data_IF_687079388253
#
_entry.id   IF_687079388253
#
_cell.length_a   1.000
_cell.length_b   1.000
_cell.length_c   1.000
_cell.angle_alpha   90.00
_cell.angle_beta   90.00
_cell.angle_gamma   90.00
#
_symmetry.space_group_name_H-M   'P 1'
#
loop_
_entity.id
_entity.type
_entity.pdbx_description
1 polymer ?
#
# COMPACT_ATOMS: atom_id res chain seq x y z
N UNK A 1 35.81 -6.56 20.15
CA UNK A 1 36.09 -6.77 18.91
C UNK A 1 34.62 -6.11 18.23
N UNK A 2 34.87 -4.75 17.27
CA UNK A 2 33.35 -4.68 16.76
C UNK A 2 32.47 -5.05 15.90
N UNK A 3 34.09 -5.86 14.79
CA UNK A 3 33.81 -6.28 13.55
C UNK A 3 32.64 -7.53 13.06
N UNK A 4 32.68 -8.37 14.19
CA UNK A 4 31.67 -10.06 14.08
C UNK A 4 30.75 -8.95 14.28
N UNK A 5 30.13 -8.08 15.41
CA UNK A 5 28.97 -7.62 15.88
C UNK A 5 28.67 -6.45 14.65
N UNK A 6 29.29 -6.14 14.18
CA UNK A 6 28.84 -5.14 12.56
C UNK A 6 28.37 -6.07 11.66
N UNK A 7 28.94 -6.98 11.22
CA UNK A 7 28.72 -7.96 9.99
C UNK A 7 27.08 -8.38 10.28
N UNK A 8 27.08 -9.18 11.32
CA UNK A 8 25.76 -9.48 12.32
C UNK A 8 24.37 -8.48 12.05
N UNK A 9 24.38 -6.97 12.63
CA UNK A 9 24.42 -6.12 12.07
C UNK A 9 23.73 -5.39 11.20
N UNK A 10 24.93 -5.59 10.10
CA UNK A 10 24.44 -5.50 8.80
C UNK A 10 23.56 -6.74 8.09
N UNK A 11 23.75 -7.94 8.19
CA UNK A 11 22.95 -8.92 8.15
C UNK A 11 21.69 -8.72 8.85
N UNK A 12 21.35 -8.69 9.57
CA UNK A 12 20.09 -7.98 10.35
C UNK A 12 19.43 -7.34 10.05
N UNK A 13 19.90 -5.79 9.86
CA UNK A 13 19.44 -4.82 9.31
C UNK A 13 18.65 -5.47 7.47
N UNK A 14 19.46 -5.59 7.10
CA UNK A 14 19.02 -6.01 5.64
C UNK A 14 18.49 -6.91 5.54
N UNK A 15 18.22 -7.95 6.31
CA UNK A 15 17.23 -8.88 6.76
C UNK A 15 15.40 -8.41 7.37
N UNK A 16 15.79 -7.12 8.13
CA UNK A 16 14.48 -6.25 8.33
C UNK A 16 13.92 -5.59 7.02
N UNK A 17 14.73 -4.76 6.98
CA UNK A 17 14.65 -4.09 5.61
C UNK A 17 14.17 -5.06 4.10
N UNK A 18 14.33 -6.00 4.00
CA UNK A 18 14.02 -7.25 2.90
C UNK A 18 12.69 -7.65 3.28
N UNK A 19 12.25 -8.11 4.96
CA UNK A 19 11.17 -8.90 5.11
C UNK A 19 10.25 -7.43 4.92
N UNK A 20 10.86 -6.21 5.72
CA UNK A 20 9.21 -4.81 5.55
C UNK A 20 9.04 -4.92 3.86
N UNK A 21 9.67 -4.81 3.09
CA UNK A 21 9.34 -4.46 1.26
C UNK A 21 8.68 -5.98 1.06
N UNK A 22 9.09 -7.17 1.50
CA UNK A 22 8.25 -8.52 0.76
C UNK A 22 7.28 -8.51 1.67
N UNK A 23 7.15 -8.03 2.71
CA UNK A 23 6.23 -8.58 3.83
C UNK A 23 4.50 -8.37 3.48
N UNK A 24 4.16 -7.67 2.07
CA UNK A 24 2.74 -7.53 1.66
C UNK A 24 2.21 -8.75 0.78
N UNK A 25 3.25 -9.64 0.16
CA UNK A 25 2.36 -10.30 -1.01
C UNK A 25 1.52 -11.52 0.54
N UNK A 26 2.12 -11.82 1.38
CA UNK A 26 2.02 -12.94 1.56
C UNK A 26 0.59 -13.47 2.47
N UNK A 27 0.12 -12.18 3.00
CA UNK A 27 -1.21 -12.27 4.08
C UNK A 27 -2.71 -12.05 3.19
N UNK A 28 -2.03 -11.34 1.64
CA UNK A 28 -3.25 -11.22 0.84
C UNK A 28 -3.92 -12.27 0.17
N UNK A 29 -3.49 -13.47 0.49
CA UNK A 29 -4.04 -14.51 -0.79
C UNK A 29 -5.20 -15.44 0.04
N UNK A 30 -5.60 -14.76 1.06
CA UNK A 30 -6.75 -15.58 2.12
C UNK A 30 -8.02 -14.61 2.61
N UNK A 31 -7.50 -13.22 1.92
CA UNK A 31 -8.26 -12.13 1.59
C UNK A 31 -8.57 -11.42 0.70
N UNK A 32 -9.79 -11.30 0.01
CA UNK A 32 -10.26 -10.37 -1.14
C UNK A 32 -9.53 -9.02 -1.35
N UNK A 33 -8.72 -9.03 -0.06
CA UNK A 33 -8.12 -7.58 -0.45
C UNK A 33 -6.40 -7.63 -0.47
N UNK A 34 -6.47 -7.76 -1.92
CA UNK A 34 -5.20 -7.44 -2.03
C UNK A 34 -4.00 -6.57 -1.17
N UNK A 35 -2.96 -7.15 -1.04
CA UNK A 35 -2.43 -6.04 0.00
C UNK A 35 -1.61 -5.07 -0.93
N UNK A 36 -2.07 -3.60 -0.46
CA UNK A 36 -1.66 -2.48 -0.81
C UNK A 36 -0.81 -2.19 -1.87
N UNK A 37 0.37 -3.29 -1.95
CA UNK A 37 1.53 -3.44 -2.35
C UNK A 37 1.86 -4.03 -3.49
N UNK A 38 0.20 -5.11 -3.75
CA UNK A 38 0.73 -6.53 -4.46
C UNK A 38 0.73 -5.64 -5.96
N UNK A 39 1.54 -5.68 -6.85
CA UNK A 39 1.49 -5.05 -7.81
C UNK A 39 2.10 -3.53 -7.94
N UNK A 40 2.86 -3.08 -6.95
CA UNK A 40 3.49 -2.18 -6.66
C UNK A 40 4.78 -1.78 -7.59
N UNK A 41 4.99 -1.19 -8.13
CA UNK A 41 6.11 -1.46 -9.22
C UNK A 41 7.57 -0.46 -8.03
N UNK A 42 7.03 0.35 -7.32
CA UNK A 42 8.33 0.46 -6.17
C UNK A 42 8.41 -0.42 -5.81
N UNK A 43 7.45 -0.78 -4.97
CA UNK A 43 8.20 -2.43 -4.37
C UNK A 43 9.10 -3.48 -5.10
N UNK A 44 8.48 -3.65 -6.13
CA UNK A 44 9.70 -5.03 -6.64
C UNK A 44 10.59 -4.49 -7.47
N UNK A 45 10.81 -2.64 -7.74
CA UNK A 45 11.89 -2.53 -7.84
C UNK A 45 12.97 -2.06 -6.98
N UNK A 46 12.54 -1.82 -5.66
CA UNK A 46 13.33 -1.81 -4.52
C UNK A 46 14.15 -3.03 -3.74
N UNK A 47 13.03 -4.28 -3.98
CA UNK A 47 13.15 -5.89 -3.83
C UNK A 47 14.40 -6.32 -4.89
N UNK A 48 13.92 -5.61 -6.48
CA UNK A 48 15.37 -5.94 -7.42
C UNK A 48 16.74 -5.55 -7.06
N UNK A 49 17.02 -3.79 -6.28
CA UNK A 49 17.58 -2.73 -6.16
C UNK A 49 18.60 -3.98 -4.87
N UNK A 50 17.63 -4.33 -3.59
CA UNK A 50 18.40 -4.99 -2.73
C UNK A 50 19.06 -6.16 -3.59
N UNK A 51 18.27 -6.78 -4.31
CA UNK A 51 19.03 -8.65 -4.48
C UNK A 51 20.46 -8.27 -4.89
N UNK A 52 20.47 -7.05 -6.06
CA UNK A 52 21.44 -6.48 -7.00
C UNK A 52 22.55 -6.13 -6.20
N UNK A 53 22.09 -5.02 -5.25
CA UNK A 53 23.36 -4.93 -4.26
C UNK A 53 23.85 -5.87 -3.40
N UNK A 54 23.48 -6.75 -2.96
CA UNK A 54 24.12 -8.11 -2.56
C UNK A 54 24.64 -9.14 -3.37
N UNK A 55 24.09 -9.46 -4.56
CA UNK A 55 24.63 -10.06 -5.35
C UNK A 55 25.80 -9.87 -5.97
N UNK A 56 26.07 -8.24 -6.53
CA UNK A 56 27.33 -7.16 -7.24
C UNK A 56 28.35 -7.64 -6.24
N UNK A 57 29.34 -7.84 -6.74
CA UNK A 57 30.84 -7.47 -6.13
C UNK A 57 31.44 -6.26 -6.20
N UNK A 58 31.87 -6.22 -5.19
CA UNK A 58 32.36 -4.95 -4.43
C UNK A 58 33.96 -5.21 -4.54
N UNK A 59 34.92 -3.70 -4.55
CA UNK A 59 36.10 -3.54 -5.38
C UNK A 59 36.80 -2.66 -3.91
N UNK A 60 36.30 -2.79 -2.63
CA UNK A 60 36.50 -2.20 -1.56
C UNK A 60 37.40 -2.77 -0.82
N UNK A 61 37.63 -4.30 -0.85
CA UNK A 61 38.90 -5.58 -0.39
C UNK A 61 39.51 -5.72 -1.87
N UNK A 62 40.42 -5.92 -1.26
CA UNK A 62 41.65 -6.57 -2.82
C UNK A 62 41.07 -7.82 -2.15
N UNK A 63 40.61 -8.45 -1.49
CA UNK A 63 40.72 -10.02 -0.71
C UNK A 63 39.23 -10.47 -0.72
N UNK A 64 37.86 -9.57 -0.29
CA UNK A 64 36.41 -10.24 -0.32
C UNK A 64 35.83 -9.32 -1.38
N UNK A 65 35.58 -9.57 -2.59
CA UNK A 65 34.70 -8.90 -3.55
C UNK A 65 33.65 -9.13 -3.05
N UNK A 66 32.73 -10.68 -2.86
CA UNK A 66 31.35 -10.72 -2.32
C UNK A 66 31.16 -10.97 -1.16
N UNK A 67 29.83 -10.91 -0.70
CA UNK A 67 29.05 -10.79 0.73
C UNK A 67 29.64 -12.09 1.30
N UNK A 68 29.71 -13.56 -0.17
CA UNK A 68 29.56 -14.49 0.53
C UNK A 68 31.21 -14.84 0.90
N UNK A 69 32.37 -14.27 0.83
CA UNK A 69 33.61 -14.44 0.71
C UNK A 69 33.60 -13.73 2.45
N UNK A 70 32.81 -12.94 2.69
CA UNK A 70 32.72 -12.53 4.34
C UNK A 70 31.94 -13.47 5.35
N UNK A 71 31.71 -14.48 4.58
CA UNK A 71 29.84 -15.42 5.65
C UNK A 71 28.88 -15.18 5.44
N UNK A 72 28.47 -13.99 4.49
CA UNK A 72 27.47 -13.40 4.92
C UNK A 72 26.20 -14.49 3.11
N UNK A 73 26.07 -15.02 2.70
CA UNK A 73 25.12 -16.35 1.84
C UNK A 73 23.86 -15.91 2.13
N UNK A 74 23.40 -15.48 1.02
CA UNK A 74 22.18 -14.89 0.03
C UNK A 74 21.19 -16.11 0.27
N UNK A 75 19.78 -16.59 0.79
CA UNK A 75 19.22 -17.42 0.85
C UNK A 75 18.17 -17.60 -0.44
N UNK A 76 17.44 -18.76 -0.75
CA UNK A 76 16.47 -18.53 -1.93
C UNK A 76 15.51 -17.68 -1.27
N UNK A 77 15.39 -17.12 -0.42
CA UNK A 77 13.60 -16.17 -0.11
C UNK A 77 14.39 -14.84 0.11
N UNK A 78 15.68 -14.59 -0.51
CA UNK A 78 16.03 -13.03 -0.45
C UNK A 78 17.25 -12.93 0.34
N UNK A 79 16.72 -13.34 1.86
CA UNK A 79 17.36 -13.20 2.92
C UNK A 79 18.89 -13.41 3.31
N UNK A 80 19.85 -12.65 4.41
CA UNK A 80 21.06 -13.34 4.16
C UNK A 80 20.60 -14.08 5.50
N UNK A 81 21.51 -14.84 5.08
CA UNK A 81 22.51 -15.98 6.61
C UNK A 81 24.13 -15.93 6.89
N UNK A 82 24.26 -15.40 8.01
CA UNK A 82 25.52 -15.94 8.67
C UNK A 82 25.97 -17.42 8.61
N UNK A 83 27.37 -17.66 7.65
CA UNK A 83 28.12 -18.82 8.29
C UNK A 83 29.51 -18.33 9.08
N UNK A 84 29.15 -19.06 9.84
CA UNK A 84 30.12 -18.54 11.20
C UNK A 84 31.49 -18.60 10.85
N UNK A 85 31.57 -20.07 10.36
CA UNK A 85 32.99 -20.77 9.92
C UNK A 85 33.97 -19.52 8.77
N UNK A 86 33.12 -19.15 7.85
CA UNK A 86 33.79 -18.49 6.94
C UNK A 86 34.13 -16.98 7.44
N UNK A 87 32.68 -16.53 8.18
CA UNK A 87 33.15 -15.12 8.57
C UNK A 87 34.10 -14.94 9.80
N UNK A 88 34.51 -16.17 10.62
CA UNK A 88 35.42 -16.29 11.29
C UNK A 88 36.95 -16.58 10.63
N UNK A 89 37.23 -17.08 9.42
CA UNK A 89 38.23 -17.28 8.53
C UNK A 89 38.65 -15.63 7.83
N UNK A 90 37.21 -15.19 7.64
CA UNK A 90 37.32 -13.75 7.24
C UNK A 90 38.08 -12.85 7.99
N UNK A 91 37.51 -12.76 9.37
CA UNK A 91 37.75 -11.86 10.39
C UNK A 91 39.75 -12.06 10.86
N UNK A 92 40.74 -13.69 10.44
CA UNK A 92 41.64 -13.22 10.06
C UNK A 92 42.71 -12.22 9.43
N UNK A 93 41.64 -11.67 8.89
CA UNK A 93 42.05 -10.32 8.49
C UNK A 93 41.20 -9.04 8.64
N UNK A 94 41.45 -8.57 9.37
CA UNK A 94 40.48 -7.52 9.90
C UNK A 94 40.02 -6.47 9.06
N UNK A 95 41.28 -6.02 8.98
CA UNK A 95 41.48 -4.47 7.98
C UNK A 95 41.15 -4.43 6.35
N UNK A 96 41.27 -6.04 5.63
CA UNK A 96 40.66 -5.92 4.27
C UNK A 96 38.88 -6.29 4.92
N UNK A 97 38.59 -7.21 6.22
CA UNK A 97 36.54 -6.76 6.07
C UNK A 97 36.46 -5.76 6.74
N UNK A 98 36.99 -4.69 7.60
CA UNK A 98 37.00 -3.08 7.63
C UNK A 98 37.02 -2.41 6.32
N UNK A 99 37.80 -2.88 5.47
CA UNK A 99 37.77 -2.13 3.64
C UNK A 99 36.49 -2.67 2.71
N UNK A 100 35.89 -3.53 2.97
CA UNK A 100 35.05 -4.40 2.36
C UNK A 100 33.76 -3.33 2.76
N UNK A 101 33.33 -3.22 3.94
CA UNK A 101 32.45 -2.68 5.17
C UNK A 101 32.37 -1.31 4.53
N UNK A 102 33.24 -0.87 4.75
CA UNK A 102 33.38 0.77 4.68
C UNK A 102 33.91 1.97 3.99
N UNK A 103 34.94 1.14 3.10
CA UNK A 103 35.19 1.91 1.67
C UNK A 103 33.57 2.45 1.20
N UNK A 104 34.44 4.01 1.01
CA UNK A 104 33.20 5.36 0.63
C UNK A 104 33.40 4.58 -0.80
N UNK A 105 31.81 4.87 -1.23
CA UNK A 105 31.18 4.41 -2.46
C UNK A 105 30.96 2.88 -2.96
N UNK A 106 32.30 2.23 -2.69
CA UNK A 106 32.14 0.86 -3.15
C UNK A 106 31.90 -0.25 -1.84
N UNK A 107 32.03 -0.03 -0.56
CA UNK A 107 31.77 -0.77 0.40
C UNK A 107 30.49 -1.05 0.60
N UNK A 108 30.27 -2.53 1.17
CA UNK A 108 28.81 -2.83 1.02
C UNK A 108 27.65 -2.02 2.03
N UNK A 109 28.69 -1.78 3.62
CA UNK A 109 27.35 -0.86 3.92
C UNK A 109 27.16 0.42 3.80
N UNK A 110 27.98 1.03 2.97
CA UNK A 110 27.98 2.31 2.41
C UNK A 110 27.03 2.47 1.31
N UNK A 111 27.24 1.59 0.14
CA UNK A 111 26.22 0.64 -0.44
C UNK A 111 24.90 0.47 -0.65
N UNK A 112 24.72 0.04 0.68
CA UNK A 112 23.40 -0.49 1.82
C UNK A 112 22.98 1.00 2.25
N UNK A 113 23.88 1.87 2.57
CA UNK A 113 23.07 2.91 3.25
C UNK A 113 22.50 3.88 2.21
N UNK A 114 23.31 4.00 1.28
CA UNK A 114 22.69 5.10 -0.13
C UNK A 114 22.19 4.45 -0.56
N UNK A 115 21.73 3.24 -0.84
CA UNK A 115 20.30 3.04 -1.44
C UNK A 115 19.13 3.04 0.18
N UNK A 116 19.13 2.90 1.12
CA UNK A 116 18.51 3.26 2.08
C UNK A 116 17.83 5.19 2.13
N UNK A 117 19.22 5.44 1.83
CA UNK A 117 18.67 7.47 1.97
C UNK A 117 18.16 7.90 0.81
N UNK A 118 18.73 6.92 -0.12
CA UNK A 118 17.94 7.17 -1.52
C UNK A 118 16.15 6.84 -1.71
N UNK A 119 16.23 5.87 -0.82
CA UNK A 119 14.58 5.06 -0.61
C UNK A 119 13.67 6.08 0.19
N UNK A 120 14.17 7.12 1.31
CA UNK A 120 13.74 7.69 2.11
C UNK A 120 13.62 9.42 1.29
N UNK A 121 14.60 9.78 1.04
CA UNK A 121 14.72 10.81 0.29
C UNK A 121 13.47 11.74 -0.22
N UNK A 122 13.39 12.59 -0.08
CA UNK A 122 11.96 13.91 -0.43
C UNK A 122 11.85 13.47 -1.89
N UNK A 123 12.53 13.05 -2.63
CA UNK A 123 12.05 13.12 -4.27
C UNK A 123 11.88 11.40 -4.45
N UNK A 124 12.43 10.31 -2.87
CA UNK A 124 12.50 9.39 -3.29
C UNK A 124 11.84 8.44 -3.68
N UNK A 125 11.45 7.04 -4.00
CA UNK A 125 10.19 6.36 -4.20
C UNK A 125 9.27 6.37 -3.13
N UNK A 126 9.28 5.82 -2.05
CA UNK A 126 8.40 5.67 -1.04
C UNK A 126 7.85 7.21 -0.82
N UNK A 127 8.80 8.33 -0.74
CA UNK A 127 8.65 9.75 -0.46
C UNK A 127 6.74 9.83 -1.64
N UNK A 128 7.77 9.84 -2.80
CA UNK A 128 6.46 9.97 -4.08
C UNK A 128 5.22 9.40 -4.00
N UNK A 129 5.73 7.71 -3.26
CA UNK A 129 4.30 7.06 -3.36
C UNK A 129 3.39 7.19 -2.53
N UNK A 130 3.93 7.33 -1.23
CA UNK A 130 2.87 8.17 -0.33
C UNK A 130 2.34 9.42 -0.53
N UNK A 131 3.08 10.33 -0.86
CA UNK A 131 2.26 11.28 -1.32
C UNK A 131 1.43 11.05 -2.43
N UNK A 132 1.31 10.15 -3.90
CA UNK A 132 0.30 9.79 -4.61
C UNK A 132 -1.00 9.08 -3.89
N UNK A 133 -0.71 8.06 -2.89
CA UNK A 133 -1.65 7.61 -2.67
C UNK A 133 -2.34 8.44 -0.87
N UNK A 134 -1.55 9.69 -0.50
CA UNK A 134 -2.31 10.32 -0.08
C UNK A 134 -3.57 11.70 -0.60
N UNK A 135 -2.73 11.91 -2.05
CA UNK A 135 -3.91 12.24 -3.21
C UNK A 135 -4.71 11.74 -3.97
N UNK A 136 -5.06 10.41 -3.74
CA UNK A 136 -5.73 9.32 -4.40
C UNK A 136 -6.52 9.02 -3.00
N UNK A 137 -6.24 8.89 -1.75
CA UNK A 137 -7.20 9.06 -0.88
C UNK A 137 -8.54 9.97 -0.79
N UNK A 138 -7.50 11.85 -0.79
CA UNK A 138 -8.48 12.45 -1.10
C UNK A 138 -9.51 13.22 -2.15
N UNK A 139 -9.11 12.26 -3.27
CA UNK A 139 -9.87 12.26 -4.78
C UNK A 139 -11.18 11.46 -3.94
N UNK A 140 -10.73 10.03 -3.11
CA UNK A 140 -11.52 8.98 -2.83
C UNK A 140 -12.64 9.64 -2.08
N UNK A 141 -12.16 10.77 -1.04
CA UNK A 141 -13.44 11.46 -0.02
C UNK A 141 -13.82 12.13 -1.04
N UNK A 142 -13.35 13.13 -1.10
CA UNK A 142 -14.43 14.17 -2.25
C UNK A 142 -15.58 13.55 -3.21
N UNK A 143 -14.96 12.39 -3.96
CA UNK A 143 -16.06 11.63 -5.07
C UNK A 143 -17.15 10.93 -4.18
N UNK A 144 -16.89 10.19 -2.88
CA UNK A 144 -17.77 10.04 -1.95
C UNK A 144 -18.87 10.76 -1.30
N UNK A 145 -18.18 12.14 -1.03
CA UNK A 145 -19.34 12.78 -0.72
C UNK A 145 -20.23 13.84 -1.60
N UNK A 146 -19.44 13.91 -2.70
CA UNK A 146 -20.24 14.25 -4.66
C UNK A 146 -21.26 12.83 -4.57
N UNK A 147 -21.20 11.86 -4.19
CA UNK A 147 -21.95 10.96 -4.40
C UNK A 147 -23.44 10.81 -3.16
N UNK A 148 -22.92 10.65 -1.68
CA UNK A 148 -23.77 11.20 -0.41
C UNK A 148 -24.37 12.61 -1.11
N UNK A 149 -24.44 13.90 -1.49
CA UNK A 149 -24.62 14.90 -2.20
C UNK A 149 -26.26 14.14 -3.24
N UNK A 150 -25.61 13.47 -4.24
CA UNK A 150 -26.39 13.39 -4.92
C UNK A 150 -27.20 12.48 -4.71
N UNK A 151 -27.26 11.28 -4.10
CA UNK A 151 -28.05 10.46 -3.22
C UNK A 151 -28.77 11.16 -2.51
N UNK A 152 -28.91 12.17 -2.05
CA UNK A 152 -29.62 12.92 -0.74
C UNK A 152 -30.66 13.42 -1.68
N UNK A 153 -29.99 14.22 -2.69
CA UNK A 153 -30.82 14.95 -3.91
C UNK A 153 -31.98 14.31 -4.28
N UNK A 154 -31.58 13.21 -4.65
CA UNK A 154 -32.74 12.03 -5.73
C UNK A 154 -33.31 11.69 -4.37
N UNK A 155 -33.01 11.51 -3.25
CA UNK A 155 -34.44 10.56 -2.19
C UNK A 155 -34.89 12.10 -2.17
N UNK A 156 -34.57 13.32 -1.69
CA UNK A 156 -35.24 14.66 -1.81
C UNK A 156 -36.43 15.09 -2.86
N UNK A 157 -36.20 14.44 -3.97
CA UNK A 157 -37.15 14.79 -5.18
C UNK A 157 -38.03 13.15 -5.18
N UNK A 158 -37.61 12.15 -5.21
CA UNK A 158 -38.61 10.95 -4.75
C UNK A 158 -39.40 11.35 -3.81
N UNK A 159 -38.98 11.68 -2.43
CA UNK A 159 -40.22 12.06 -1.64
C UNK A 159 -41.02 13.11 -1.84
N UNK A 160 -40.84 14.33 -2.75
CA UNK A 160 -41.45 15.70 -3.11
C UNK A 160 -42.38 14.72 -4.02
N UNK A 161 -42.15 14.27 -5.29
CA UNK A 161 -43.13 13.27 -5.93
C UNK A 161 -43.72 12.36 -5.50
N UNK A 162 -43.57 11.68 -4.22
CA UNK A 162 -44.65 10.82 -3.84
C UNK A 162 -45.28 11.65 -3.04
N UNK A 163 -44.70 12.95 -2.12
CA UNK A 163 -45.81 13.79 -1.48
C UNK A 163 -47.66 14.24 -2.48
N UNK A 164 -46.81 15.00 -3.33
CA UNK A 164 -47.60 15.33 -4.70
C UNK A 164 -49.02 14.53 -5.43
N UNK A 165 -48.31 13.03 -5.24
CA UNK A 165 -48.98 12.10 -5.42
C UNK A 165 -49.71 11.87 -5.02
N UNK A 166 -49.74 11.98 -3.04
CA UNK A 166 -50.40 11.65 -2.52
C UNK A 166 -51.56 12.47 -2.20
N UNK A 167 -50.95 13.68 -2.49
CA UNK A 167 -51.83 14.90 -2.36
C UNK A 167 -53.22 14.85 -3.97
N UNK A 168 -52.89 14.38 -4.89
CA UNK A 168 -53.55 14.11 -6.09
C UNK A 168 -54.40 13.17 -5.91
N UNK A 169 -53.94 11.80 -5.39
CA UNK A 169 -54.92 10.90 -4.85
C UNK A 169 -55.87 11.44 -4.31
N UNK A 170 -55.85 11.88 -3.10
CA UNK A 170 -56.49 12.71 -2.13
C UNK A 170 -57.60 13.54 -2.44
N UNK A 171 -56.90 14.04 -3.95
CA UNK A 171 -58.01 15.44 -4.71
C UNK A 171 -58.63 14.43 -5.27
N UNK A 172 -58.19 13.35 -5.99
CA UNK A 172 -59.45 12.14 -6.92
C UNK A 172 -60.49 11.76 -6.19
N UNK A 173 -60.16 11.15 -4.77
CA UNK A 173 -60.93 10.68 -4.39
C UNK A 173 -61.69 11.27 -3.29
N UNK A 174 -61.62 12.85 -3.36
CA UNK A 174 -62.62 13.88 -2.78
C UNK A 174 -63.85 14.42 -3.88
N UNK A 175 -63.43 14.17 -5.09
CA UNK A 175 -63.73 14.36 -6.12
C UNK A 175 -64.85 13.47 -6.73
N UNK A 176 -64.26 11.66 -6.54
CA UNK A 176 -65.16 11.19 -6.81
C UNK A 176 -65.95 10.69 -5.64
N UNK A 177 -65.85 11.30 -4.70
CA UNK A 177 -67.05 11.10 -3.28
C UNK A 177 -68.32 12.22 -3.50
N UNK A 178 -67.84 13.48 -4.19
CA UNK A 178 -68.64 14.24 -4.77
C UNK A 178 -69.43 13.77 -5.57
N UNK A 179 -68.56 13.44 -6.90
CA UNK A 179 -69.64 13.09 -8.12
C UNK A 179 -70.63 11.88 -7.45
N UNK A 180 -70.21 10.78 -6.96
CA UNK A 180 -71.33 10.09 -6.02
C UNK A 180 -72.48 10.66 -5.18
N UNK A 181 -72.04 11.73 -4.15
CA UNK A 181 -73.04 12.57 -3.67
C UNK A 181 -74.45 12.94 -4.83
N UNK A 182 -73.53 13.34 -5.59
CA UNK A 182 -74.20 13.97 -6.69
C UNK A 182 -75.31 12.99 -7.38
N UNK A 183 -74.73 12.34 -8.20
CA UNK A 183 -75.35 11.02 -8.83
C UNK A 183 -76.81 10.74 -7.66
N UNK A 184 -76.37 10.25 -6.48
CA UNK A 184 -77.02 9.92 -5.59
C UNK A 184 -78.62 11.08 -4.98
N UNK A 185 -78.12 12.29 -4.81
CA UNK A 185 -79.34 13.22 -4.99
C UNK A 185 -79.93 13.41 -6.50
N UNK A 186 -79.30 13.22 -7.55
CA UNK A 186 -80.14 13.31 -8.66
C UNK A 186 -81.29 12.24 -8.93
N UNK A 187 -80.89 10.64 -8.86
CA UNK A 187 -81.54 10.01 -8.41
C UNK A 187 -82.74 10.44 -7.88
N UNK A 188 -82.36 10.23 -6.52
CA UNK A 188 -83.83 11.23 -5.53
C UNK A 188 -84.81 11.71 -5.91
N UNK A 189 -84.36 12.83 -7.12
CA UNK A 189 -84.91 13.54 -7.46
C UNK A 189 -86.24 13.74 -8.69
N UNK A 190 -85.57 12.18 -9.22
CA UNK A 190 -86.70 11.42 -10.45
C UNK A 190 -87.67 10.61 -9.74
N UNK A 191 -87.62 10.35 -8.53
CA UNK A 191 -88.77 9.57 -7.65
C UNK A 191 -89.48 10.10 -7.15
N UNK A 192 -89.84 11.42 -6.99
CA UNK A 192 -90.97 12.07 -6.62
C UNK A 192 -91.80 13.09 -7.35
#
# INVERSE_FOLDING_TARGET
>A
APLPKGVNDYGSAYNEFSRAVAAEPRHARSSRQAGALQGDRAAVSLQNSLRNLVQQPSTASATYARLSDLGLEVQRDGTLKVNDSKLDAALANPAEVAKAFSTLGTGFAQRFKALADGVVATDGPLTSRTAGLRESLRRNEKDRQRLEDRVARVQERITRQYSALDTNLNRLNGLSSYVQQQITAWNRSDDS
#
